data_IF_933693301653
#
_entry.id   IF_933693301653
#
_cell.length_a   1.000
_cell.length_b   1.000
_cell.length_c   1.000
_cell.angle_alpha   90.00
_cell.angle_beta   90.00
_cell.angle_gamma   90.00
#
_symmetry.space_group_name_H-M   'P 1'
#
loop_
_entity.id
_entity.type
_entity.pdbx_description
1 polymer ?
#
# COMPACT_ATOMS: atom_id res chain seq x y z
N UNK A 1 -32.63 39.99 2.46
CA UNK A 1 -31.11 40.03 3.03
C UNK A 1 -30.47 38.55 3.52
N UNK A 2 -31.31 37.97 4.51
CA UNK A 2 -30.93 36.84 5.69
C UNK A 2 -30.76 35.65 4.79
N UNK A 3 -31.48 35.06 3.59
CA UNK A 3 -31.07 34.23 2.93
C UNK A 3 -29.94 33.55 2.35
N UNK A 4 -29.05 35.15 1.81
CA UNK A 4 -28.07 35.19 1.39
C UNK A 4 -26.63 34.98 1.97
N UNK A 5 -26.97 35.35 3.20
CA UNK A 5 -25.79 35.24 4.49
C UNK A 5 -25.45 33.84 4.87
N UNK A 6 -27.22 32.84 5.21
CA UNK A 6 -26.98 31.96 5.37
C UNK A 6 -26.54 30.77 4.59
N UNK A 7 -26.83 30.98 3.42
CA UNK A 7 -26.18 30.36 2.42
C UNK A 7 -24.51 30.36 2.40
N UNK A 8 -24.10 31.29 2.77
CA UNK A 8 -22.49 31.94 2.97
C UNK A 8 -22.05 31.42 4.05
N UNK A 9 -22.63 31.31 5.27
CA UNK A 9 -21.99 30.91 6.36
C UNK A 9 -22.10 29.05 6.21
N UNK A 10 -23.07 28.38 5.73
CA UNK A 10 -22.98 27.17 5.08
C UNK A 10 -22.20 26.89 4.02
N UNK A 11 -21.78 27.45 3.09
CA UNK A 11 -20.55 27.23 1.97
C UNK A 11 -19.38 27.49 2.95
N UNK A 12 -18.86 28.16 3.84
CA UNK A 12 -18.17 28.64 4.35
C UNK A 12 -17.68 27.35 5.25
N UNK A 13 -18.88 26.77 6.13
CA UNK A 13 -18.50 25.25 6.64
C UNK A 13 -18.31 24.00 6.10
N UNK A 14 -18.77 24.03 4.82
CA UNK A 14 -18.59 23.02 4.06
C UNK A 14 -17.42 23.17 3.77
N UNK A 15 -16.50 24.22 3.26
CA UNK A 15 -15.50 24.17 3.08
C UNK A 15 -14.21 24.22 3.92
N UNK A 16 -14.31 24.38 5.35
CA UNK A 16 -13.89 24.00 6.51
C UNK A 16 -13.62 22.36 6.77
N UNK A 17 -14.87 21.85 6.52
CA UNK A 17 -15.10 20.55 6.75
C UNK A 17 -14.13 19.31 5.47
N UNK A 18 -14.44 19.90 4.27
CA UNK A 18 -13.28 19.64 3.11
C UNK A 18 -11.94 19.86 3.52
N UNK A 19 -11.83 21.02 4.21
CA UNK A 19 -10.29 21.45 4.26
C UNK A 19 -9.43 20.03 5.52
N UNK A 20 -10.73 19.79 6.12
CA UNK A 20 -10.10 19.02 7.37
C UNK A 20 -10.35 17.51 6.98
N UNK A 21 -10.67 16.91 5.90
CA UNK A 21 -11.02 15.99 5.33
C UNK A 21 -9.84 15.46 4.58
N UNK A 22 -9.20 16.44 3.87
CA UNK A 22 -8.14 16.86 3.17
C UNK A 22 -6.93 16.81 3.79
N UNK A 23 -6.50 17.39 4.70
CA UNK A 23 -5.50 18.09 5.48
C UNK A 23 -4.93 16.50 5.89
N UNK A 24 -5.23 15.64 6.54
CA UNK A 24 -4.51 14.10 7.16
C UNK A 24 -3.82 13.59 5.38
N UNK A 25 -4.91 13.90 4.14
CA UNK A 25 -4.68 13.03 3.32
C UNK A 25 -2.95 14.05 2.76
N UNK A 26 -3.52 14.81 2.83
CA UNK A 26 -1.91 16.03 2.38
C UNK A 26 -0.69 15.79 3.09
N UNK A 27 -1.22 15.75 4.63
CA UNK A 27 0.04 15.65 5.71
C UNK A 27 0.89 13.82 5.39
N UNK A 28 0.30 12.90 5.26
CA UNK A 28 0.17 11.68 4.42
C UNK A 28 0.79 11.30 3.38
N UNK A 29 0.48 12.51 2.24
CA UNK A 29 1.75 12.67 0.81
C UNK A 29 2.87 13.17 1.20
N UNK A 30 2.70 14.26 2.24
CA UNK A 30 4.10 14.98 2.86
C UNK A 30 5.18 14.37 3.54
N UNK A 31 4.31 13.22 4.17
CA UNK A 31 5.26 12.30 5.23
C UNK A 31 6.06 11.34 4.02
N UNK A 32 5.26 10.90 3.17
CA UNK A 32 5.62 10.02 2.29
C UNK A 32 6.28 10.48 1.56
N UNK A 33 6.95 11.88 1.10
CA UNK A 33 8.15 12.11 0.51
C UNK A 33 9.05 12.62 1.60
N UNK A 34 9.05 12.62 2.46
CA UNK A 34 10.18 12.57 3.04
C UNK A 34 11.21 11.28 3.32
N UNK A 35 9.86 10.15 2.65
CA UNK A 35 10.83 8.77 3.05
C UNK A 35 11.95 8.51 1.96
N UNK A 36 12.89 8.11 2.34
CA UNK A 36 14.12 7.90 1.24
C UNK A 36 13.52 6.86 0.59
N UNK A 37 14.50 6.62 -1.06
CA UNK A 37 13.91 5.59 -1.93
C UNK A 37 13.98 3.61 -0.70
N UNK A 38 15.19 3.62 0.01
CA UNK A 38 15.60 2.13 0.55
C UNK A 38 14.60 1.83 1.45
N UNK A 39 14.54 3.18 2.04
CA UNK A 39 13.06 3.02 3.16
C UNK A 39 12.19 2.99 2.63
N UNK A 40 11.26 3.07 1.78
CA UNK A 40 9.95 2.74 1.14
C UNK A 40 10.24 1.47 0.49
N UNK A 41 11.03 1.20 -0.13
CA UNK A 41 11.39 -0.39 -0.73
C UNK A 41 11.78 -1.19 0.88
N UNK A 42 12.31 -1.09 1.70
CA UNK A 42 12.52 -1.73 2.83
C UNK A 42 10.73 -2.00 3.40
N UNK A 43 10.26 -0.45 3.30
CA UNK A 43 8.81 -0.89 4.22
C UNK A 43 7.89 -1.47 3.22
N UNK A 44 7.70 -0.97 2.25
CA UNK A 44 7.16 -2.06 0.89
C UNK A 44 7.77 -3.49 1.06
N UNK A 45 8.71 -3.98 1.23
CA UNK A 45 9.30 -6.10 0.88
C UNK A 45 8.86 -6.02 2.50
N UNK A 46 8.75 -5.36 3.95
CA UNK A 46 8.56 -5.74 4.93
C UNK A 46 6.67 -6.35 4.93
N UNK A 47 6.23 -5.32 4.46
CA UNK A 47 4.43 -5.62 4.01
C UNK A 47 4.02 -7.08 3.39
N UNK A 48 5.09 -6.78 2.24
CA UNK A 48 5.14 -8.01 1.16
C UNK A 48 5.29 -9.02 1.82
N UNK A 49 6.50 -9.30 2.19
CA UNK A 49 7.18 -10.65 3.39
C UNK A 49 5.89 -10.80 4.36
N UNK A 50 5.18 -9.74 5.08
CA UNK A 50 4.22 -10.34 6.39
C UNK A 50 3.21 -10.68 5.43
N UNK A 51 2.24 -9.72 4.52
CA UNK A 51 1.03 -10.15 3.99
C UNK A 51 0.93 -11.06 2.69
N UNK A 52 1.80 -10.69 1.80
CA UNK A 52 1.98 -11.79 0.60
C UNK A 52 2.12 -13.06 0.62
N UNK A 53 2.52 -14.25 1.72
CA UNK A 53 2.40 -15.27 1.83
C UNK A 53 0.72 -15.72 1.63
N UNK A 54 0.00 -15.28 2.44
CA UNK A 54 -1.12 -14.82 3.21
C UNK A 54 -2.18 -15.04 1.39
N UNK A 55 -1.97 -14.33 0.62
CA UNK A 55 -2.20 -13.84 -0.82
C UNK A 55 -2.28 -14.96 -1.74
N UNK A 56 -3.50 -15.17 -2.21
CA UNK A 56 -3.50 -16.64 -3.08
C UNK A 56 -2.31 -16.55 -4.40
N UNK A 57 -1.72 -15.49 -4.65
CA UNK A 57 -0.44 -15.66 -5.45
C UNK A 57 0.71 -15.91 -5.10
N UNK A 58 0.86 -16.36 -3.66
CA UNK A 58 1.70 -17.44 -3.17
C UNK A 58 1.75 -18.81 -3.57
N UNK A 59 0.49 -18.84 -3.37
CA UNK A 59 -0.05 -20.31 -3.94
C UNK A 59 0.13 -20.58 -5.29
N UNK A 60 -0.61 -19.57 -6.06
CA UNK A 60 -0.01 -19.61 -7.61
C UNK A 60 1.49 -19.94 -8.28
N UNK A 61 2.69 -19.29 -7.68
CA UNK A 61 3.66 -18.83 -7.19
C UNK A 61 4.22 -20.51 -7.15
N UNK A 62 3.70 -21.22 -6.02
CA UNK A 62 4.57 -22.46 -5.23
C UNK A 62 4.19 -23.61 -6.64
N UNK A 63 2.92 -23.45 -6.74
CA UNK A 63 2.60 -24.57 -8.30
C UNK A 63 3.29 -24.27 -9.33
N UNK A 64 3.52 -23.06 -10.02
CA UNK A 64 4.26 -22.81 -11.28
C UNK A 64 6.12 -22.87 -10.91
N UNK A 65 6.37 -22.91 -9.30
CA UNK A 65 7.22 -23.16 -9.58
C UNK A 65 7.76 -24.76 -9.21
N UNK A 66 7.13 -25.19 -9.11
CA UNK A 66 6.83 -26.82 -9.02
C UNK A 66 6.79 -27.20 -10.37
N UNK A 67 6.36 -26.72 -11.38
CA UNK A 67 6.05 -27.26 -12.86
C UNK A 67 7.21 -26.81 -13.28
N UNK A 68 8.00 -25.70 -13.53
CA UNK A 68 8.97 -25.19 -14.00
C UNK A 68 10.53 -25.35 -13.49
N UNK A 69 10.66 -26.10 -12.33
CA UNK A 69 11.70 -26.55 -11.41
C UNK A 69 10.85 -27.87 -10.96
N UNK A 70 10.57 -29.00 -11.55
CA UNK A 70 10.18 -29.69 -11.01
C UNK A 70 11.24 -30.96 -9.93
N UNK A 71 12.80 -30.77 -9.98
CA UNK A 71 14.02 -31.11 -8.94
C UNK A 71 13.67 -30.08 -7.53
N UNK A 72 13.46 -28.90 -7.53
CA UNK A 72 13.39 -27.63 -6.55
C UNK A 72 13.01 -28.52 -5.97
N UNK A 73 13.88 -28.73 -4.49
CA UNK A 73 13.11 -29.26 -3.43
C UNK A 73 12.07 -27.73 -2.55
N UNK A 74 10.99 -28.38 -1.60
CA UNK A 74 10.15 -27.51 -0.94
C UNK A 74 10.10 -26.17 -0.61
N UNK A 75 11.04 -26.39 0.37
CA UNK A 75 11.90 -25.02 0.93
C UNK A 75 12.30 -24.09 0.02
N UNK A 76 13.08 -24.48 -0.73
CA UNK A 76 13.20 -24.04 -1.46
C UNK A 76 12.51 -22.78 -2.64
N UNK A 77 11.62 -23.43 -2.98
CA UNK A 77 10.34 -23.00 -3.63
C UNK A 77 9.85 -21.86 -2.79
N UNK A 78 9.16 -22.47 -1.18
CA UNK A 78 9.13 -21.27 -0.42
C UNK A 78 9.67 -20.11 -0.12
N UNK A 79 11.28 -20.43 -0.11
CA UNK A 79 12.03 -19.22 0.27
C UNK A 79 12.16 -18.27 -1.00
N UNK A 80 11.86 -18.86 -1.99
CA UNK A 80 12.06 -17.95 -3.39
C UNK A 80 10.52 -17.60 -3.65
N UNK A 81 9.25 -18.11 -2.77
CA UNK A 81 7.94 -17.40 -3.00
C UNK A 81 8.28 -16.16 -2.14
N UNK A 82 8.32 -16.34 -1.20
CA UNK A 82 8.69 -15.57 0.33
C UNK A 82 9.86 -13.99 -0.26
N UNK A 83 10.65 -14.59 -1.00
CA UNK A 83 12.05 -13.06 -1.60
C UNK A 83 10.72 -12.84 -2.98
N UNK A 84 10.35 -13.26 -3.59
CA UNK A 84 9.48 -12.37 -4.77
C UNK A 84 8.48 -11.30 -4.30
N UNK A 85 8.06 -11.30 -2.91
CA UNK A 85 7.59 -10.03 -2.23
C UNK A 85 8.34 -8.79 -2.08
N UNK A 86 9.55 -9.18 -2.23
CA UNK A 86 10.51 -7.92 -1.82
C UNK A 86 10.65 -7.46 -3.01
N UNK A 87 10.38 -7.54 -4.32
CA UNK A 87 10.79 -7.03 -5.54
C UNK A 87 9.23 -6.42 -6.48
N UNK A 88 8.05 -6.16 -5.70
CA UNK A 88 6.64 -5.26 -6.48
C UNK A 88 7.15 -4.12 -6.88
N UNK A 89 8.09 -3.44 -6.71
CA UNK A 89 8.01 -2.01 -7.28
C UNK A 89 7.30 -0.95 -6.35
#
# INVERSE_FOLDING_TARGET
MGRRRAAARAARFLRLVQALEAAPVFLFLGLMRLVPSPAASAIGGFIGRTLGPLLPFSRRAKVNLKRIFPDMPAPRRRQVVRRMWDNLG
#
